data_IF_130179624228
#
_entry.id   IF_130179624228
#
_cell.length_a   1.000
_cell.length_b   1.000
_cell.length_c   1.000
_cell.angle_alpha   90.00
_cell.angle_beta   90.00
_cell.angle_gamma   90.00
#
_symmetry.space_group_name_H-M   'P 1'
#
loop_
_entity.id
_entity.type
_entity.pdbx_description
1 polymer ?
#
# COMPACT_ATOMS: atom_id res chain seq x y z
N UNK A 1 -10.19 12.95 39.01
CA UNK A 1 -9.15 11.92 38.68
C UNK A 1 -9.51 11.04 37.14
N UNK A 2 -8.32 10.46 36.03
CA UNK A 2 -8.45 10.13 34.87
C UNK A 2 -9.41 9.29 34.38
N UNK A 3 -10.12 8.74 35.49
CA UNK A 3 -11.15 7.58 35.17
C UNK A 3 -12.72 8.78 34.40
N UNK A 4 -12.64 9.55 35.56
CA UNK A 4 -13.69 10.58 35.51
C UNK A 4 -14.18 11.53 34.39
N UNK A 5 -12.33 11.44 33.67
CA UNK A 5 -12.58 12.43 32.40
C UNK A 5 -12.72 11.57 30.93
N UNK A 6 -12.66 10.31 31.10
CA UNK A 6 -12.67 9.33 30.34
C UNK A 6 -14.57 9.44 29.92
N UNK A 7 -15.61 9.26 31.07
CA UNK A 7 -16.37 9.26 30.86
C UNK A 7 -17.83 10.28 30.82
N UNK A 8 -16.67 11.64 30.89
CA UNK A 8 -17.59 12.63 29.98
C UNK A 8 -17.10 13.32 28.81
N UNK A 9 -16.49 12.22 28.29
CA UNK A 9 -16.28 12.39 26.70
C UNK A 9 -17.66 11.60 25.49
N UNK A 10 -18.30 10.63 26.32
CA UNK A 10 -19.58 9.74 25.56
C UNK A 10 -20.94 10.42 25.64
N UNK A 11 -21.13 10.15 24.81
CA UNK A 11 -22.57 10.60 24.46
C UNK A 11 -23.46 9.91 25.21
N UNK A 12 -23.98 10.83 26.68
CA UNK A 12 -25.02 9.93 26.99
C UNK A 12 -26.27 10.47 27.20
N UNK A 13 -27.26 9.88 26.36
CA UNK A 13 -28.63 10.65 26.29
C UNK A 13 -29.40 10.45 27.58
N UNK A 14 -29.44 9.47 28.52
CA UNK A 14 -30.46 9.61 29.25
C UNK A 14 -30.00 10.66 30.49
N UNK A 15 -28.57 10.57 30.55
CA UNK A 15 -27.65 11.94 31.76
C UNK A 15 -28.38 13.31 30.97
N UNK A 16 -28.17 13.57 29.47
CA UNK A 16 -28.78 14.45 28.96
C UNK A 16 -29.93 14.82 29.05
N UNK A 17 -31.12 13.63 29.12
CA UNK A 17 -32.64 14.03 29.07
C UNK A 17 -32.94 14.44 31.29
N UNK A 18 -31.97 13.81 31.65
CA UNK A 18 -31.93 14.03 33.43
C UNK A 18 -31.70 15.87 33.29
N UNK A 19 -30.32 16.20 32.82
CA UNK A 19 -29.94 17.74 32.69
C UNK A 19 -31.06 18.72 32.11
N UNK A 20 -31.68 18.10 30.83
CA UNK A 20 -32.08 19.39 29.93
C UNK A 20 -33.45 19.16 30.45
N UNK A 21 -34.20 17.65 30.89
CA UNK A 21 -35.45 17.90 31.37
C UNK A 21 -36.32 17.63 30.11
N UNK A 22 -35.83 17.26 28.83
CA UNK A 22 -36.29 16.82 27.43
C UNK A 22 -36.33 15.15 27.28
N UNK A 23 -36.88 14.81 26.48
CA UNK A 23 -37.61 13.83 25.48
C UNK A 23 -35.55 13.52 25.38
N UNK A 24 -35.56 11.96 25.17
CA UNK A 24 -34.50 11.64 24.26
C UNK A 24 -34.41 11.68 22.77
N UNK A 25 -35.14 11.45 22.65
CA UNK A 25 -35.91 11.98 20.93
C UNK A 25 -35.86 13.19 20.86
N UNK A 26 -36.43 14.00 21.13
CA UNK A 26 -36.10 16.10 21.26
C UNK A 26 -34.38 16.03 21.06
N UNK A 27 -33.56 15.46 22.15
CA UNK A 27 -32.13 15.67 22.32
C UNK A 27 -31.61 15.49 20.72
N UNK A 28 -31.87 14.11 20.27
CA UNK A 28 -31.06 13.66 18.96
C UNK A 28 -31.96 14.47 17.83
N UNK A 29 -32.84 14.60 18.00
CA UNK A 29 -33.40 15.86 16.52
C UNK A 29 -32.61 17.27 16.78
N UNK A 30 -32.20 17.35 17.95
CA UNK A 30 -31.59 19.24 18.18
C UNK A 30 -30.16 18.43 17.72
N UNK A 31 -29.58 17.74 18.08
CA UNK A 31 -28.13 17.33 18.00
C UNK A 31 -27.86 16.68 16.87
N UNK A 32 -28.95 16.31 15.80
CA UNK A 32 -29.23 15.55 14.17
C UNK A 32 -28.03 16.30 13.59
N UNK A 33 -26.86 15.79 13.13
CA UNK A 33 -25.36 16.06 12.63
C UNK A 33 -24.21 16.15 13.37
N UNK A 34 -24.38 16.51 14.76
CA UNK A 34 -23.67 16.76 16.21
C UNK A 34 -23.19 14.92 16.56
N UNK A 35 -24.20 14.70 16.56
CA UNK A 35 -24.25 13.13 17.21
C UNK A 35 -24.81 12.43 16.29
N UNK A 36 -24.00 11.21 16.37
CA UNK A 36 -24.33 10.07 15.04
C UNK A 36 -24.86 8.91 15.94
N UNK A 37 -25.69 7.82 15.78
CA UNK A 37 -25.95 6.58 16.05
C UNK A 37 -24.95 5.69 15.30
N UNK A 38 -23.96 4.51 16.00
CA UNK A 38 -23.40 3.64 15.15
C UNK A 38 -24.21 2.47 15.26
N UNK A 39 -24.49 2.33 13.85
CA UNK A 39 -25.42 1.17 13.64
C UNK A 39 -25.28 -0.16 14.10
N UNK A 40 -23.96 -0.50 14.27
CA UNK A 40 -23.06 -1.57 14.45
C UNK A 40 -23.49 -2.15 15.81
N UNK A 41 -22.86 -0.66 16.97
CA UNK A 41 -22.68 -1.06 18.98
C UNK A 41 -24.11 -0.04 19.44
N UNK A 42 -24.70 0.61 18.30
CA UNK A 42 -26.09 1.35 19.24
C UNK A 42 -25.51 2.03 19.54
N UNK A 43 -24.65 2.85 19.89
CA UNK A 43 -23.75 3.41 20.88
C UNK A 43 -23.69 5.21 20.01
N UNK A 44 -24.35 6.08 20.73
CA UNK A 44 -23.85 7.26 20.57
C UNK A 44 -22.93 7.97 20.29
N UNK A 45 -22.33 8.52 19.70
CA UNK A 45 -20.86 9.26 19.41
C UNK A 45 -20.66 10.57 18.95
N UNK A 46 -20.11 11.25 19.34
CA UNK A 46 -20.08 12.95 18.88
C UNK A 46 -19.33 12.71 17.13
N UNK A 47 -19.51 13.58 16.68
CA UNK A 47 -19.16 14.06 14.76
C UNK A 47 -17.50 13.62 14.64
N UNK A 48 -17.05 14.32 15.37
CA UNK A 48 -15.09 14.00 15.63
C UNK A 48 -14.81 12.46 15.89
N UNK A 49 -16.24 12.51 16.46
CA UNK A 49 -15.08 10.34 16.92
C UNK A 49 -15.86 9.61 15.94
N UNK A 50 -17.14 9.85 15.55
CA UNK A 50 -17.99 8.76 14.25
C UNK A 50 -17.46 9.23 13.25
N UNK A 51 -16.84 10.25 12.54
CA UNK A 51 -16.51 10.32 11.64
C UNK A 51 -14.64 10.50 11.54
N UNK A 52 -14.18 9.91 12.23
CA UNK A 52 -12.95 9.50 11.94
C UNK A 52 -12.76 7.89 12.22
N UNK A 53 -11.41 7.99 12.33
CA UNK A 53 -10.55 6.63 11.92
C UNK A 53 -11.32 5.55 10.11
N UNK A 54 -11.54 4.55 10.43
CA UNK A 54 -11.76 3.92 9.08
C UNK A 54 -13.34 4.76 8.23
N UNK A 55 -13.11 5.66 8.01
CA UNK A 55 -14.51 6.47 7.35
C UNK A 55 -14.79 5.79 5.90
N UNK A 56 -14.09 4.54 5.03
CA UNK A 56 -14.44 3.78 3.86
C UNK A 56 -15.25 2.63 4.37
N UNK A 57 -15.08 2.39 5.53
CA UNK A 57 -15.68 1.34 5.95
C UNK A 57 -16.95 1.54 6.94
N UNK A 58 -16.79 2.22 7.87
CA UNK A 58 -18.08 3.13 8.19
C UNK A 58 -19.30 3.59 7.11
N UNK A 59 -19.14 3.96 5.91
CA UNK A 59 -20.07 3.87 5.18
C UNK A 59 -20.59 3.12 4.37
N UNK A 60 -19.67 2.01 4.07
CA UNK A 60 -19.77 0.66 3.70
C UNK A 60 -21.59 0.49 4.34
N UNK A 61 -21.19 0.13 5.87
CA UNK A 61 -21.84 -0.22 6.92
C UNK A 61 -23.17 0.60 6.66
N UNK A 62 -22.91 1.84 7.35
CA UNK A 62 -24.34 2.60 7.15
C UNK A 62 -24.75 3.20 6.09
N UNK A 63 -24.06 2.62 5.00
CA UNK A 63 -25.32 2.80 3.73
C UNK A 63 -25.87 1.29 3.85
N UNK A 64 -25.60 0.11 3.87
CA UNK A 64 -26.35 -1.28 4.08
C UNK A 64 -27.71 -1.01 5.30
N UNK A 65 -27.03 -0.20 6.25
CA UNK A 65 -27.95 -0.48 7.46
C UNK A 65 -29.38 0.99 6.87
N UNK A 66 -28.85 1.86 6.27
CA UNK A 66 -29.98 2.58 5.65
C UNK A 66 -30.58 2.44 4.70
N UNK A 67 -30.72 1.24 3.70
CA UNK A 67 -31.42 0.46 3.01
C UNK A 67 -32.65 0.18 3.99
N UNK A 68 -32.47 -0.29 5.17
CA UNK A 68 -33.92 -0.87 6.21
C UNK A 68 -33.90 0.03 6.99
N UNK A 69 -33.31 1.28 7.53
CA UNK A 69 -33.55 2.00 8.46
C UNK A 69 -33.13 3.27 7.67
N UNK A 70 -33.76 4.21 7.33
CA UNK A 70 -34.02 5.65 6.21
C UNK A 70 -33.13 6.51 7.57
N UNK A 71 -33.36 6.37 8.53
CA UNK A 71 -33.08 7.13 10.00
C UNK A 71 -30.93 7.52 9.84
N UNK A 72 -30.69 6.13 9.11
CA UNK A 72 -29.23 6.27 9.15
C UNK A 72 -28.80 7.14 7.97
N UNK A 73 -29.66 7.29 6.94
CA UNK A 73 -29.28 8.34 5.42
C UNK A 73 -28.53 9.73 6.31
N UNK A 74 -28.59 10.33 6.90
CA UNK A 74 -27.64 11.10 7.92
C UNK A 74 -26.08 10.59 8.16
N UNK A 75 -25.74 9.80 8.30
CA UNK A 75 -24.03 9.06 8.24
C UNK A 75 -24.37 8.68 6.96
N UNK A 76 -24.62 8.21 6.37
CA UNK A 76 -23.96 8.21 4.87
C UNK A 76 -24.16 9.70 4.64
N UNK A 77 -24.95 10.24 4.87
CA UNK A 77 -24.53 11.70 3.91
C UNK A 77 -22.94 12.72 4.90
N UNK A 78 -23.05 12.27 5.99
CA UNK A 78 -21.92 12.77 6.68
C UNK A 78 -20.48 12.14 6.21
N UNK A 79 -20.87 10.99 6.22
CA UNK A 79 -19.38 10.02 6.06
C UNK A 79 -19.27 10.11 4.46
N UNK A 80 -19.70 10.39 3.57
CA UNK A 80 -19.46 10.76 2.35
C UNK A 80 -19.06 11.80 1.89
N UNK A 81 -19.23 13.03 2.92
CA UNK A 81 -17.94 14.51 2.96
C UNK A 81 -16.97 13.93 3.13
N UNK A 82 -16.67 13.54 4.01
CA UNK A 82 -15.04 13.30 4.27
C UNK A 82 -14.14 12.17 3.78
N UNK A 83 -14.87 11.46 2.45
CA UNK A 83 -13.82 10.86 2.13
C UNK A 83 -12.98 11.15 1.69
N UNK A 84 -11.51 10.56 2.06
CA UNK A 84 -10.64 10.93 1.43
C UNK A 84 -10.67 10.71 0.01
N UNK A 85 -10.10 11.40 -0.34
CA UNK A 85 -9.92 11.44 -2.29
C UNK A 85 -9.08 10.13 -2.37
N UNK A 86 -9.28 9.39 -3.67
CA UNK A 86 -8.24 8.89 -3.77
C UNK A 86 -7.25 9.02 -4.37
N UNK A 87 -5.83 8.98 -3.89
CA UNK A 87 -4.32 9.64 -4.11
C UNK A 87 -4.37 9.16 -5.71
N UNK A 88 -4.07 9.81 -6.71
CA UNK A 88 -3.54 9.56 -8.26
C UNK A 88 -2.33 8.79 -8.11
N UNK A 89 -2.45 8.15 -9.31
CA UNK A 89 -1.06 7.34 -9.11
C UNK A 89 0.06 8.25 -9.11
N UNK A 90 0.10 9.31 -9.20
CA UNK A 90 1.58 9.95 -9.30
C UNK A 90 1.75 10.60 -7.50
N UNK A 91 0.75 10.34 -6.94
CA UNK A 91 0.84 11.04 -5.57
C UNK A 91 0.79 9.52 -4.75
N UNK A 92 1.25 8.69 -5.26
CA UNK A 92 1.65 7.42 -4.01
C UNK A 92 3.12 7.27 -4.76
N UNK A 93 3.81 7.11 -3.53
CA UNK A 93 5.20 6.38 -3.50
C UNK A 93 5.42 5.27 -3.37
N UNK A 94 5.47 4.35 -4.36
CA UNK A 94 5.77 2.92 -4.29
C UNK A 94 6.94 2.53 -4.18
N UNK A 95 7.24 2.31 -2.85
CA UNK A 95 9.17 1.62 -3.15
C UNK A 95 8.87 0.49 -3.21
N UNK A 96 9.90 0.07 -4.79
CA UNK A 96 10.04 -1.16 -4.65
C UNK A 96 10.73 -1.55 -3.62
N UNK A 97 10.57 -3.07 -3.12
CA UNK A 97 11.40 -3.59 -2.04
C UNK A 97 10.94 -3.68 -0.62
N UNK A 98 9.50 -2.81 -0.69
CA UNK A 98 9.06 -2.57 0.58
C UNK A 98 8.45 -4.06 1.76
N UNK A 99 9.19 -4.59 2.48
CA UNK A 99 9.24 -5.43 3.04
C UNK A 99 7.69 -6.49 3.37
N UNK A 100 6.93 -5.94 2.98
CA UNK A 100 5.43 -6.17 3.40
C UNK A 100 4.69 -6.85 1.74
N UNK A 101 5.76 -6.51 0.87
CA UNK A 101 5.18 -7.04 -0.75
C UNK A 101 5.39 -8.62 -0.75
N UNK A 102 4.55 -9.03 -1.03
CA UNK A 102 4.42 -10.54 -1.10
C UNK A 102 5.63 -11.18 -1.74
N UNK A 103 6.91 -11.73 -1.97
CA UNK A 103 7.71 -12.54 -3.20
C UNK A 103 7.05 -12.65 -4.48
N UNK A 104 5.89 -13.33 -4.72
CA UNK A 104 5.32 -13.93 -5.89
C UNK A 104 4.81 -12.26 -6.30
N UNK A 105 4.50 -11.13 -5.82
CA UNK A 105 3.95 -9.86 -6.95
C UNK A 105 5.58 -9.92 -7.69
N UNK A 106 6.81 -9.78 -7.30
CA UNK A 106 8.01 -9.78 -7.87
C UNK A 106 8.14 -10.84 -8.98
N UNK A 107 8.16 -12.00 -8.49
CA UNK A 107 7.60 -12.95 -9.75
C UNK A 107 7.05 -12.99 -10.79
N UNK A 108 5.57 -12.13 -10.67
CA UNK A 108 4.38 -12.12 -11.73
C UNK A 108 4.93 -10.38 -12.23
N UNK A 109 5.81 -9.66 -11.69
CA UNK A 109 6.24 -8.97 -12.17
C UNK A 109 7.38 -9.26 -13.18
N UNK A 110 8.52 -9.86 -13.16
CA UNK A 110 8.94 -11.03 -13.71
C UNK A 110 8.62 -11.44 -14.92
N UNK A 111 7.57 -12.21 -14.79
CA UNK A 111 6.69 -13.08 -16.13
C UNK A 111 6.27 -11.96 -16.72
N UNK A 112 5.73 -10.64 -16.28
CA UNK A 112 4.71 -10.24 -17.16
C UNK A 112 5.75 -9.00 -17.91
N UNK A 113 6.81 -8.31 -17.09
CA UNK A 113 7.39 -7.26 -17.72
C UNK A 113 8.84 -7.71 -18.06
N UNK A 114 9.29 -8.61 -17.53
CA UNK A 114 10.90 -8.61 -17.84
C UNK A 114 10.63 -10.01 -19.01
N UNK A 115 9.26 -10.38 -19.61
CA UNK A 115 9.19 -11.66 -20.07
C UNK A 115 9.71 -12.92 -19.67
N UNK A 116 10.02 -12.50 -18.15
CA UNK A 116 10.82 -14.13 -18.22
C UNK A 116 10.12 -15.59 -18.55
N UNK A 117 10.50 -16.55 -19.54
CA UNK A 117 9.84 -17.42 -19.74
C UNK A 117 8.95 -18.48 -18.60
N UNK A 118 8.24 -18.92 -18.46
CA UNK A 118 7.25 -19.72 -17.58
C UNK A 118 7.65 -20.88 -17.01
N UNK A 119 8.29 -21.62 -17.77
CA UNK A 119 9.52 -22.66 -17.81
C UNK A 119 10.75 -22.46 -16.77
N UNK A 120 11.21 -20.91 -16.65
CA UNK A 120 11.95 -20.57 -15.94
C UNK A 120 11.60 -20.39 -14.46
N UNK A 121 10.28 -20.04 -14.43
CA UNK A 121 9.31 -19.34 -12.78
C UNK A 121 8.75 -20.40 -12.05
N UNK A 122 7.83 -21.40 -13.34
CA UNK A 122 7.39 -22.49 -12.53
C UNK A 122 8.25 -24.04 -11.82
N UNK A 123 9.46 -24.16 -12.16
CA UNK A 123 10.21 -24.96 -11.82
C UNK A 123 11.06 -24.23 -10.32
N UNK A 124 11.29 -22.99 -10.20
CA UNK A 124 11.47 -21.71 -9.54
C UNK A 124 12.86 -21.65 -10.18
N UNK A 125 13.68 -21.85 -11.02
CA UNK A 125 15.18 -21.37 -11.40
C UNK A 125 15.45 -20.09 -11.40
N UNK A 126 14.56 -19.03 -12.02
CA UNK A 126 14.03 -18.14 -10.92
C UNK A 126 12.92 -17.71 -10.38
N UNK A 127 13.00 -17.30 -8.98
CA UNK A 127 12.77 -17.01 -8.17
C UNK A 127 12.71 -16.25 -6.98
N UNK A 128 12.27 -15.06 -6.36
CA UNK A 128 11.96 -14.23 -5.32
C UNK A 128 11.61 -15.05 -3.78
N UNK A 129 12.48 -14.36 -2.84
CA UNK A 129 12.27 -14.45 -2.06
C UNK A 129 12.56 -13.78 -0.95
N UNK A 130 12.40 -13.13 0.11
CA UNK A 130 12.61 -12.52 1.36
C UNK A 130 12.83 -13.06 2.54
N UNK A 131 13.90 -12.50 3.21
CA UNK A 131 14.28 -13.51 4.42
C UNK A 131 13.66 -12.17 5.44
N UNK A 132 13.04 -12.69 6.47
CA UNK A 132 12.47 -11.47 7.83
C UNK A 132 13.18 -11.61 8.50
N UNK A 133 14.17 -12.70 8.91
CA UNK A 133 15.66 -12.23 9.50
C UNK A 133 16.43 -11.24 9.41
N UNK A 134 16.99 -10.99 8.01
CA UNK A 134 17.56 -10.50 7.89
C UNK A 134 17.38 -8.99 6.57
N UNK A 135 15.97 -9.21 6.82
CA UNK A 135 15.32 -8.05 5.94
C UNK A 135 15.63 -8.16 4.21
N UNK A 136 15.82 -9.14 4.12
CA UNK A 136 16.75 -9.15 2.59
C UNK A 136 16.07 -9.89 1.12
N UNK A 137 16.08 -9.27 -0.01
CA UNK A 137 15.39 -9.62 -1.02
C UNK A 137 16.42 -10.73 -1.12
N UNK A 138 15.72 -11.42 -2.41
CA UNK A 138 17.28 -12.86 -3.00
C UNK A 138 16.53 -13.40 -4.06
N UNK A 139 16.94 -13.29 -5.20
CA UNK A 139 16.42 -13.61 -6.52
C UNK A 139 17.09 -15.10 -7.20
N UNK A 140 17.06 -15.94 -6.30
CA UNK A 140 17.23 -17.13 -7.67
C UNK A 140 17.59 -17.24 -8.79
N UNK A 141 18.83 -17.78 -9.85
CA UNK A 141 18.77 -17.52 -11.48
C UNK A 141 19.46 -16.32 -11.46
N UNK A 142 19.90 -15.16 -10.85
CA UNK A 142 19.78 -13.74 -11.21
C UNK A 142 21.18 -13.86 -12.06
N UNK A 143 22.02 -14.64 -11.97
CA UNK A 143 23.06 -14.80 -12.73
C UNK A 143 22.59 -15.94 -14.15
N UNK A 144 21.45 -16.34 -14.13
CA UNK A 144 21.78 -17.54 -15.35
C UNK A 144 21.72 -16.63 -16.32
N UNK A 145 22.75 -17.35 -17.54
CA UNK A 145 22.80 -16.81 -18.81
C UNK A 145 21.79 -16.24 -19.66
N UNK A 146 21.19 -15.67 -19.78
CA UNK A 146 19.99 -15.19 -20.85
C UNK A 146 20.39 -13.63 -21.43
N UNK A 147 21.90 -13.90 -21.97
CA UNK A 147 21.98 -13.02 -22.51
C UNK A 147 21.25 -12.13 -23.53
N UNK A 148 20.82 -12.70 -23.86
CA UNK A 148 19.37 -12.30 -25.00
C UNK A 148 18.05 -12.55 -25.05
N UNK A 149 17.84 -12.02 -23.53
CA UNK A 149 16.28 -12.08 -22.94
C UNK A 149 16.06 -10.89 -23.13
N UNK A 150 14.59 -10.91 -23.30
CA UNK A 150 14.26 -9.53 -23.45
C UNK A 150 14.58 -8.37 -21.95
N UNK A 151 14.68 -9.21 -20.89
CA UNK A 151 14.76 -8.84 -19.95
C UNK A 151 16.37 -7.83 -19.55
N UNK A 152 17.46 -8.68 -20.34
CA UNK A 152 18.76 -8.27 -20.27
C UNK A 152 19.14 -7.60 -21.53
N UNK A 153 18.13 -7.35 -22.07
CA UNK A 153 18.48 -6.26 -23.59
C UNK A 153 17.49 -4.77 -23.33
N UNK A 154 16.35 -5.29 -22.56
CA UNK A 154 16.22 -4.23 -21.98
C UNK A 154 16.28 -3.17 -20.64
N UNK A 155 16.30 -3.96 -19.28
CA UNK A 155 16.59 -3.81 -18.31
C UNK A 155 18.01 -4.34 -17.62
N UNK A 156 18.30 -5.21 -18.21
CA UNK A 156 20.24 -5.27 -18.00
C UNK A 156 21.45 -4.94 -18.62
N UNK A 157 22.55 -4.81 -18.89
CA UNK A 157 23.98 -4.43 -18.92
C UNK A 157 24.44 -5.74 -19.61
N UNK A 158 25.78 -5.34 -19.99
CA UNK A 158 26.46 -6.09 -20.42
C UNK A 158 27.64 -6.89 -19.28
N UNK A 159 27.03 -6.58 -18.62
CA UNK A 159 28.36 -6.36 -17.22
C UNK A 159 27.26 -6.91 -16.03
N UNK A 160 25.61 -6.75 -15.87
CA UNK A 160 24.89 -6.97 -14.93
C UNK A 160 23.29 -6.80 -15.94
N UNK A 161 23.37 -8.60 -15.16
CA UNK A 161 21.48 -8.95 -15.55
C UNK A 161 20.50 -8.19 -15.42
N UNK A 162 19.01 -8.04 -15.36
CA UNK A 162 18.02 -7.38 -15.28
C UNK A 162 17.80 -7.61 -13.87
N UNK A 163 17.86 -9.47 -13.54
CA UNK A 163 17.62 -10.18 -12.18
C UNK A 163 18.53 -9.37 -11.14
N UNK A 164 19.67 -9.15 -11.30
CA UNK A 164 20.66 -8.91 -10.35
C UNK A 164 20.09 -7.25 -10.39
N UNK A 165 19.94 -6.66 -11.02
CA UNK A 165 19.37 -5.26 -11.04
C UNK A 165 18.43 -4.90 -9.97
N UNK A 166 17.34 -5.89 -10.60
CA UNK A 166 16.05 -6.02 -9.69
C UNK A 166 16.63 -6.56 -8.29
N UNK A 167 17.17 -7.63 -8.33
CA UNK A 167 17.41 -8.10 -6.42
C UNK A 167 18.07 -6.71 -5.69
N UNK A 168 19.04 -5.86 -6.81
CA UNK A 168 19.85 -4.67 -5.48
C UNK A 168 19.10 -3.75 -5.53
N UNK A 169 17.88 -3.19 -6.86
CA UNK A 169 16.73 -2.24 -6.23
C UNK A 169 15.83 -2.67 -5.12
N UNK A 170 15.21 -4.19 -5.17
CA UNK A 170 14.33 -4.37 -3.92
C UNK A 170 15.75 -4.17 -2.66
N UNK A 171 16.69 -4.28 -2.45
CA UNK A 171 17.30 -4.41 -1.48
C UNK A 171 17.67 -2.82 -1.24
N UNK A 172 17.40 -1.65 -2.18
CA UNK A 172 17.96 -0.67 -2.08
C UNK A 172 19.36 -0.17 -2.16
N UNK A 173 19.95 -1.34 -2.58
CA UNK A 173 21.37 -0.81 -3.07
C UNK A 173 21.47 -0.24 -4.29
N UNK A 174 22.68 0.54 -4.11
CA UNK A 174 23.03 1.31 -5.39
C UNK A 174 24.22 0.22 -6.10
N UNK A 175 23.77 0.29 -7.19
CA UNK A 175 24.42 -0.47 -8.40
C UNK A 175 26.26 0.18 -8.53
N UNK A 176 27.22 -0.03 -8.54
CA UNK A 176 28.95 -0.15 -8.54
C UNK A 176 29.57 -0.90 -9.54
N UNK A 177 30.00 -0.56 -10.37
CA UNK A 177 30.53 -1.55 -11.74
C UNK A 177 32.06 -1.12 -11.65
N UNK A 178 33.22 -2.30 -11.50
CA UNK A 178 34.08 -2.32 -11.23
C UNK A 178 35.35 -2.78 -11.91
N UNK A 179 36.30 -2.23 -13.02
CA UNK A 179 37.16 -2.61 -13.64
C UNK A 179 38.54 -3.42 -13.05
N UNK A 180 38.92 -4.69 -12.96
CA UNK A 180 40.41 -4.78 -12.08
C UNK A 180 41.32 -4.55 -13.60
N UNK A 181 42.42 -3.70 -12.82
CA UNK A 181 43.65 -3.52 -13.68
C UNK A 181 45.00 -3.89 -12.44
N UNK A 182 45.70 -4.19 -12.95
CA UNK A 182 46.77 -5.02 -12.34
C UNK A 182 46.55 -5.43 -10.74
N UNK A 183 45.57 -6.07 -10.75
CA UNK A 183 45.00 -6.38 -9.35
C UNK A 183 43.79 -5.64 -8.62
N UNK A 184 44.10 -4.11 -8.96
CA UNK A 184 43.56 -2.73 -8.53
C UNK A 184 41.87 -2.73 -8.62
N UNK A 185 41.59 -2.89 -8.23
CA UNK A 185 39.50 -2.82 -8.28
C UNK A 185 39.50 -0.71 -8.80
N UNK A 186 39.07 -0.36 -9.61
CA UNK A 186 38.72 1.03 -10.43
C UNK A 186 37.44 1.03 -10.48
N UNK A 187 36.73 1.94 -10.03
CA UNK A 187 35.49 2.06 -10.43
C UNK A 187 34.78 3.02 -11.79
N UNK A 188 34.51 2.05 -12.66
CA UNK A 188 34.23 1.93 -13.95
C UNK A 188 33.09 3.11 -14.13
N UNK A 189 32.61 4.39 -13.68
CA UNK A 189 31.79 5.83 -13.75
C UNK A 189 30.41 5.27 -14.49
N UNK A 190 31.17 5.05 -16.00
CA UNK A 190 30.38 4.97 -16.83
C UNK A 190 29.41 3.58 -17.14
N UNK A 191 30.11 2.56 -16.91
CA UNK A 191 29.03 1.73 -16.73
C UNK A 191 28.06 1.39 -15.15
N UNK A 192 28.97 2.37 -14.92
CA UNK A 192 27.79 2.54 -13.20
C UNK A 192 26.68 3.11 -13.26
N UNK A 193 26.89 4.26 -14.33
CA UNK A 193 26.03 5.41 -15.13
C UNK A 193 25.25 4.18 -15.23
N UNK A 194 24.63 3.82 -16.44
CA UNK A 194 24.29 2.93 -17.33
C UNK A 194 23.16 2.12 -16.75
N UNK A 195 24.37 1.19 -15.45
CA UNK A 195 23.72 0.43 -14.71
C UNK A 195 22.42 1.34 -13.88
N UNK A 196 22.88 2.34 -13.28
CA UNK A 196 22.26 3.34 -11.85
C UNK A 196 20.77 3.38 -13.04
N UNK A 197 20.77 3.95 -14.14
CA UNK A 197 19.91 4.19 -15.31
C UNK A 197 19.11 3.08 -15.67
N UNK A 198 19.35 1.69 -15.38
CA UNK A 198 18.21 0.66 -15.56
C UNK A 198 17.82 0.52 -14.72
N UNK A 199 18.21 0.48 -13.56
CA UNK A 199 17.51 0.47 -11.72
C UNK A 199 16.75 1.58 -11.87
N UNK A 200 16.92 2.60 -12.60
CA UNK A 200 15.69 3.85 -12.47
C UNK A 200 14.22 3.07 -13.30
N UNK A 201 14.82 2.87 -14.31
CA UNK A 201 13.74 2.38 -15.32
C UNK A 201 13.16 0.99 -14.99
N UNK A 202 13.52 0.39 -13.89
CA UNK A 202 12.80 -0.89 -13.11
C UNK A 202 12.17 -0.65 -12.54
N UNK A 203 12.57 0.91 -11.62
CA UNK A 203 11.43 1.38 -10.38
C UNK A 203 10.23 2.05 -11.05
N UNK A 204 10.57 2.07 -12.18
CA UNK A 204 9.05 2.65 -13.12
C UNK A 204 8.52 1.98 -13.52
N UNK A 205 8.97 0.89 -14.48
CA UNK A 205 8.20 -0.53 -15.14
C UNK A 205 7.57 -1.17 -13.45
N UNK A 206 8.42 -1.18 -12.88
CA UNK A 206 7.40 -1.83 -11.44
C UNK A 206 6.06 -0.53 -10.88
N UNK A 207 6.57 0.66 -10.91
CA UNK A 207 5.09 1.39 -10.84
C UNK A 207 4.30 1.73 -11.65
N UNK A 208 4.35 1.55 -12.94
CA UNK A 208 3.57 1.34 -13.88
C UNK A 208 2.67 0.18 -14.11
N UNK A 209 3.33 -1.14 -13.76
CA UNK A 209 2.94 -2.66 -13.77
C UNK A 209 1.94 -2.50 -12.71
N UNK A 210 2.55 -1.86 -11.42
CA UNK A 210 1.39 -1.71 -10.14
C UNK A 210 0.05 -0.78 -10.90
N UNK A 211 -0.01 -0.28 -11.17
CA UNK A 211 -1.02 0.93 -11.45
C UNK A 211 -1.53 0.52 -13.11
N UNK A 212 -1.40 -0.27 -13.48
CA UNK A 212 -2.33 -0.94 -14.34
C UNK A 212 -3.33 -1.45 -14.08
N UNK A 213 -3.06 -2.39 -13.11
CA UNK A 213 -3.79 -3.28 -12.31
C UNK A 213 -4.94 -3.14 -11.25
N UNK A 214 -6.11 -2.57 -10.97
CA UNK A 214 -7.15 -1.99 -10.24
C UNK A 214 -6.97 -2.85 -8.60
N UNK A 215 -6.86 -4.43 -9.31
CA UNK A 215 -6.63 -5.08 -7.95
C UNK A 215 -5.02 -5.26 -7.25
N UNK A 216 -4.35 -5.10 -8.16
CA UNK A 216 -2.79 -5.02 -7.52
C UNK A 216 -2.94 -3.35 -6.83
N UNK A 217 -3.67 -2.31 -7.06
CA UNK A 217 -3.46 -1.35 -6.43
C UNK A 217 -4.31 -0.93 -5.10
N UNK A 218 -5.14 -2.33 -4.91
CA UNK A 218 -6.00 -2.18 -3.46
C UNK A 218 -5.23 -3.65 -2.59
N UNK A 219 -4.32 -3.93 -2.83
CA UNK A 219 -3.40 -4.44 -2.00
C UNK A 219 -2.01 -4.25 -1.27
#
# INVERSE_FOLDING_TARGET
>A
SAASDVYKRQVDLPYMSELSGKDTKEIVEELRGVIFEDPITGKWETADEYLSGNVREKLKIATSYAETKPEFSINVQALKQIQPQNLDASEIEIRIGATWIDPKYIDDFMGEVFQTPHYLLDPGAVKTSFSNITSTWNIAGKNAETSRSFANTTFGTTRVTAYKLLEDTLNLKDIKIYDTFDERRVLNKEETTIASQKQENIKEAFKDWIFRDPERRQK
#
